data_IF_432735296392
#
_entry.id   IF_432735296392
#
_cell.length_a   1.000
_cell.length_b   1.000
_cell.length_c   1.000
_cell.angle_alpha   90.00
_cell.angle_beta   90.00
_cell.angle_gamma   90.00
#
_symmetry.space_group_name_H-M   'P 1'
#
loop_
_entity.id
_entity.type
_entity.pdbx_description
1 polymer ?
#
# COMPACT_ATOMS: atom_id res chain seq x y z
N UNK A 1 9.28 9.59 -8.91
CA UNK A 1 7.56 9.58 -8.98
C UNK A 1 7.18 9.30 -10.58
N UNK A 2 5.96 8.14 -10.58
CA UNK A 2 5.10 8.00 -11.44
C UNK A 2 4.06 8.81 -11.04
N UNK A 3 3.15 8.83 -12.15
CA UNK A 3 1.73 9.23 -12.11
C UNK A 3 1.17 8.92 -12.89
N UNK A 4 -0.55 8.35 -12.88
CA UNK A 4 -1.40 7.56 -13.28
C UNK A 4 -1.98 9.03 -13.65
N UNK A 5 -2.89 9.41 -15.13
CA UNK A 5 -3.70 10.42 -14.71
C UNK A 5 -5.20 10.08 -14.09
N UNK A 6 -6.22 11.16 -14.43
CA UNK A 6 -7.27 10.95 -13.76
C UNK A 6 -8.41 10.78 -14.36
N UNK A 7 -8.08 10.06 -15.92
CA UNK A 7 -9.56 9.59 -16.37
C UNK A 7 -9.51 7.51 -15.86
N UNK A 8 -8.36 7.33 -15.02
CA UNK A 8 -7.91 5.86 -15.20
C UNK A 8 -9.32 5.57 -13.71
N UNK A 9 -9.99 3.80 -14.40
CA UNK A 9 -10.59 3.34 -12.98
C UNK A 9 -9.81 3.06 -12.03
N UNK A 10 -9.05 3.33 -11.58
CA UNK A 10 -8.62 4.03 -10.52
C UNK A 10 -8.87 5.07 -9.87
N UNK A 11 -9.90 6.00 -10.04
CA UNK A 11 -10.81 7.17 -10.14
C UNK A 11 -11.61 6.71 -9.54
N UNK A 12 -12.13 5.84 -8.85
CA UNK A 12 -13.54 5.29 -8.50
C UNK A 12 -13.41 4.89 -7.09
N UNK A 13 -14.69 5.35 -6.18
CA UNK A 13 -14.83 5.28 -4.97
C UNK A 13 -14.76 3.22 -4.75
N UNK A 14 -13.90 2.86 -3.81
CA UNK A 14 -13.92 1.41 -3.23
C UNK A 14 -14.31 1.12 -2.34
N UNK A 15 -15.08 0.14 -1.96
CA UNK A 15 -15.09 -0.60 -0.69
C UNK A 15 -14.67 -1.91 -0.50
N UNK A 16 -13.79 -1.78 -1.64
CA UNK A 16 -13.23 -3.59 -2.16
C UNK A 16 -11.66 -2.87 -2.71
N UNK A 17 -10.49 -3.37 -1.93
CA UNK A 17 -9.13 -2.95 -2.45
C UNK A 17 -8.22 -3.93 -2.06
N UNK A 18 -6.96 -3.84 -3.16
CA UNK A 18 -5.89 -3.96 -2.99
C UNK A 18 -4.39 -4.06 -3.55
N UNK A 19 -3.52 -3.03 -2.59
CA UNK A 19 -2.28 -2.71 -2.81
C UNK A 19 -1.29 -3.30 -2.47
N UNK A 20 -0.47 -3.58 -3.87
CA UNK A 20 0.78 -4.88 -3.80
C UNK A 20 2.10 -4.40 -3.93
N UNK A 21 2.97 -4.21 -3.80
CA UNK A 21 4.46 -3.82 -3.89
C UNK A 21 5.34 -4.36 -3.77
N UNK A 22 6.43 -4.66 -3.80
CA UNK A 22 8.19 -4.84 -3.11
C UNK A 22 8.68 -3.37 -3.46
N UNK A 23 8.76 -3.19 -1.81
CA UNK A 23 9.88 -1.93 -1.37
C UNK A 23 11.18 -2.42 -0.60
N UNK A 24 12.46 -1.96 -1.15
CA UNK A 24 13.77 -2.30 -0.37
C UNK A 24 13.92 -0.60 0.51
N UNK A 25 13.57 -0.39 1.47
CA UNK A 25 13.59 0.58 2.46
C UNK A 25 15.20 1.32 2.72
N UNK A 26 15.97 1.89 2.57
CA UNK A 26 17.52 2.61 3.21
C UNK A 26 17.24 3.31 4.13
N UNK A 27 15.96 3.71 4.86
CA UNK A 27 15.67 4.38 5.88
C UNK A 27 14.35 4.99 5.80
N UNK A 28 14.40 5.86 7.20
CA UNK A 28 12.93 6.70 7.09
C UNK A 28 13.72 7.59 5.81
N UNK A 29 12.33 8.58 5.47
CA UNK A 29 12.56 9.42 4.60
C UNK A 29 11.93 10.76 5.52
N UNK A 30 11.03 11.27 5.01
CA UNK A 30 9.88 11.97 5.49
C UNK A 30 8.69 11.56 5.83
N UNK A 31 7.92 12.86 6.84
CA UNK A 31 6.72 12.51 7.55
C UNK A 31 5.90 11.57 6.20
N UNK A 32 5.33 10.54 6.31
CA UNK A 32 4.10 9.70 4.91
C UNK A 32 4.81 10.01 3.38
N UNK A 33 5.59 9.17 3.53
CA UNK A 33 6.65 9.16 2.55
C UNK A 33 5.67 7.95 1.33
N UNK A 34 5.08 8.49 0.79
CA UNK A 34 4.17 7.53 -0.70
C UNK A 34 4.99 7.12 -1.29
N UNK A 35 4.66 5.24 -1.05
CA UNK A 35 4.98 3.84 -1.95
C UNK A 35 4.42 4.35 -3.07
N UNK A 36 3.06 3.81 -3.15
CA UNK A 36 1.99 4.09 -3.99
C UNK A 36 0.44 4.27 -3.19
N UNK A 37 -0.18 4.97 -3.85
CA UNK A 37 -1.88 5.35 -3.95
C UNK A 37 -1.98 6.78 -4.20
N UNK A 38 -2.94 7.51 -3.49
CA UNK A 38 -4.12 8.83 -4.03
C UNK A 38 -3.54 9.37 -2.51
N UNK A 39 -1.92 9.64 -1.45
CA UNK A 39 -2.30 10.18 -0.71
C UNK A 39 -2.68 9.30 0.60
N UNK A 40 -2.89 10.25 1.71
CA UNK A 40 -2.73 9.77 3.25
C UNK A 40 -4.38 10.34 3.06
N UNK A 41 -5.53 10.84 2.55
CA UNK A 41 -6.58 11.20 2.25
C UNK A 41 -8.03 9.95 1.41
N UNK A 42 -7.07 9.29 0.42
CA UNK A 42 -7.73 8.42 -0.47
C UNK A 42 -7.68 7.20 0.31
N UNK A 43 -6.24 6.92 -0.61
CA UNK A 43 -6.24 5.20 0.21
C UNK A 43 -4.45 5.55 -0.68
N UNK A 44 -3.93 4.63 0.46
CA UNK A 44 -2.01 4.82 0.25
C UNK A 44 -1.09 3.78 1.09
N UNK A 45 -0.18 3.12 0.68
CA UNK A 45 0.40 3.06 1.45
C UNK A 45 2.08 3.94 1.30
N UNK A 46 2.43 4.38 2.42
CA UNK A 46 3.55 5.14 3.11
C UNK A 46 4.73 4.61 3.82
N UNK A 47 5.41 5.12 3.91
CA UNK A 47 6.48 4.92 4.89
C UNK A 47 6.68 5.92 6.10
N UNK A 48 7.10 5.78 7.32
CA UNK A 48 6.30 6.94 8.52
C UNK A 48 8.23 7.17 9.26
N UNK A 49 8.06 8.44 9.16
CA UNK A 49 9.62 8.44 10.37
C UNK A 49 9.35 7.33 11.48
N UNK A 50 8.70 6.57 11.88
CA UNK A 50 8.25 5.86 13.04
C UNK A 50 8.75 4.34 12.47
N UNK A 51 9.54 4.07 11.53
CA UNK A 51 9.84 3.05 10.17
C UNK A 51 8.91 1.97 10.21
N UNK A 52 7.32 2.16 10.24
CA UNK A 52 6.79 1.49 9.53
C UNK A 52 5.87 1.84 8.62
N UNK A 53 5.53 1.07 7.79
CA UNK A 53 4.53 1.42 6.97
C UNK A 53 3.01 1.65 6.88
N UNK A 54 2.22 2.54 6.59
CA UNK A 54 1.39 3.03 7.09
C UNK A 54 0.05 2.81 5.99
N UNK A 55 -0.86 2.29 5.72
CA UNK A 55 -2.11 1.73 4.87
C UNK A 55 -2.93 3.37 5.29
N UNK A 56 -3.51 4.20 4.59
CA UNK A 56 -4.89 4.44 4.54
C UNK A 56 -5.96 4.47 4.12
N UNK A 57 -7.28 5.11 4.71
CA UNK A 57 -8.20 4.96 3.89
C UNK A 57 -9.23 5.97 4.24
N UNK A 58 -9.60 6.77 3.20
CA UNK A 58 -10.07 7.92 3.42
C UNK A 58 -10.05 8.94 4.25
N UNK A 59 -9.60 8.59 5.06
CA UNK A 59 -8.93 9.58 6.22
C UNK A 59 -7.76 9.28 6.80
N UNK A 60 -6.38 10.87 7.26
CA UNK A 60 -4.84 10.57 7.39
C UNK A 60 -5.41 9.95 8.90
N UNK A 61 -6.59 10.01 9.73
CA UNK A 61 -6.78 8.99 10.82
C UNK A 61 -6.87 8.21 10.59
N UNK A 62 -7.97 6.74 9.75
CA UNK A 62 -8.04 5.56 9.79
C UNK A 62 -7.04 5.13 8.74
N UNK A 63 -5.90 4.75 9.29
CA UNK A 63 -4.74 3.96 8.93
C UNK A 63 -4.28 3.14 9.70
N UNK A 64 -3.78 1.89 8.96
CA UNK A 64 -3.19 0.60 9.73
C UNK A 64 -2.09 0.40 9.17
N UNK A 65 -1.31 0.30 10.39
CA UNK A 65 0.22 -0.04 10.53
C UNK A 65 1.61 -1.32 11.01
N UNK A 66 2.50 -1.10 9.93
CA UNK A 66 3.40 -2.28 10.78
C UNK A 66 4.95 -2.06 10.43
N UNK A 67 5.28 -3.03 11.03
CA UNK A 67 6.94 -2.36 11.10
C UNK A 67 7.60 -2.70 9.95
N UNK A 68 8.90 -2.11 9.46
CA UNK A 68 9.20 -2.36 7.86
C UNK A 68 10.70 -2.34 8.76
N UNK A 69 11.51 -3.27 8.29
CA UNK A 69 13.06 -3.56 8.24
C UNK A 69 13.77 -2.54 6.95
N UNK A 70 15.11 -2.31 7.06
CA UNK A 70 15.91 -1.01 6.35
C UNK A 70 16.63 -2.10 5.70
N UNK A 71 17.12 -2.20 4.68
CA UNK A 71 18.14 -2.99 3.99
C UNK A 71 17.78 -4.54 3.40
N UNK A 72 16.50 -4.42 3.31
CA UNK A 72 15.83 -5.93 2.31
C UNK A 72 14.80 -5.58 1.59
N UNK A 73 14.30 -6.44 0.70
CA UNK A 73 13.22 -6.43 -0.32
C UNK A 73 12.06 -6.86 1.26
N UNK A 74 11.31 -6.22 0.47
CA UNK A 74 9.68 -6.84 1.02
C UNK A 74 8.67 -6.80 0.61
N UNK A 75 8.13 -7.99 0.16
CA UNK A 75 6.47 -7.32 -0.52
C UNK A 75 5.54 -7.40 0.43
N UNK A 76 4.82 -5.84 0.16
CA UNK A 76 4.08 -5.58 1.09
C UNK A 76 2.65 -5.39 0.23
N UNK A 77 1.85 -6.36 0.63
CA UNK A 77 0.29 -6.25 0.60
C UNK A 77 -0.11 -5.61 1.77
N UNK A 78 -1.73 -4.40 1.25
CA UNK A 78 -2.56 -3.85 1.88
C UNK A 78 -3.46 -4.12 1.32
N UNK A 79 -4.89 -4.24 2.10
CA UNK A 79 -5.66 -5.06 1.59
C UNK A 79 -7.52 -4.28 2.37
N UNK A 80 -8.24 -3.86 1.82
CA UNK A 80 -9.32 -3.19 2.39
C UNK A 80 -10.76 -3.70 2.08
N UNK A 81 -11.74 -4.64 2.39
CA UNK A 81 -12.43 -5.30 2.53
C UNK A 81 -14.07 -5.02 2.63
N UNK A 82 -15.13 -5.08 1.88
CA UNK A 82 -16.47 -4.70 2.34
C UNK A 82 -16.54 -3.27 3.04
N UNK A 83 -15.92 -2.43 2.88
CA UNK A 83 -16.10 -1.17 3.97
C UNK A 83 -15.22 -1.43 4.97
N UNK A 84 -14.96 -2.51 5.52
CA UNK A 84 -14.64 -2.83 7.06
C UNK A 84 -13.60 -2.94 7.22
N UNK A 85 -12.44 -4.11 6.27
CA UNK A 85 -11.49 -4.61 7.13
C UNK A 85 -10.29 -4.15 6.87
N UNK A 86 -9.50 -4.12 7.15
CA UNK A 86 -8.20 -3.36 6.93
C UNK A 86 -7.16 -4.42 7.01
N UNK A 87 -6.01 -4.81 6.18
CA UNK A 87 -5.11 -6.13 6.62
C UNK A 87 -4.09 -5.46 5.98
N UNK A 88 -2.77 -5.62 6.14
CA UNK A 88 -1.72 -5.51 6.01
C UNK A 88 -0.86 -6.73 6.09
N UNK A 89 -0.03 -7.49 4.90
CA UNK A 89 0.58 -8.86 4.72
C UNK A 89 2.07 -8.68 4.82
N UNK A 90 3.23 -8.92 4.99
CA UNK A 90 4.37 -8.62 4.51
C UNK A 90 5.09 -10.47 4.25
N UNK A 91 5.75 -10.54 2.80
CA UNK A 91 6.33 -10.71 2.30
C UNK A 91 5.49 -12.86 2.21
N UNK A 92 4.35 -12.71 2.20
CA UNK A 92 3.42 -13.76 2.11
C UNK A 92 2.69 -14.10 3.13
N UNK A 93 3.30 -13.02 4.07
CA UNK A 93 2.61 -13.90 5.71
C UNK A 93 1.41 -12.82 6.45
N UNK A 94 0.78 -12.87 6.68
CA UNK A 94 -0.13 -12.10 7.61
C UNK A 94 0.26 -11.29 8.56
N UNK A 95 0.63 -9.85 9.08
CA UNK A 95 1.14 -8.95 9.77
C UNK A 95 0.31 -8.61 10.77
N UNK A 96 -1.09 -7.82 10.22
CA UNK A 96 -2.02 -7.07 11.19
C UNK A 96 -3.44 -6.80 10.35
N UNK A 97 -4.39 -6.48 11.13
CA UNK A 97 -5.61 -6.22 10.79
C UNK A 97 -6.14 -5.04 11.46
N UNK A 98 -7.11 -4.38 11.15
CA UNK A 98 -8.37 -3.60 11.79
C UNK A 98 -9.34 -3.25 11.25
N UNK A 99 -10.62 -2.90 12.09
CA UNK A 99 -11.67 -2.06 11.66
C UNK A 99 -11.49 -0.85 10.79
N UNK A 100 -11.92 -0.69 9.91
CA UNK A 100 -11.68 0.79 9.05
C UNK A 100 -12.60 1.47 9.95
N UNK A 101 -12.27 3.15 9.84
CA UNK A 101 -13.60 4.22 10.52
C UNK A 101 -14.29 4.85 9.51
N UNK A 102 -14.28 3.93 7.87
CA UNK A 102 -14.23 4.48 6.88
C UNK A 102 -15.01 3.22 6.01
N UNK A 103 -16.25 3.50 5.36
CA UNK A 103 -17.00 2.70 4.40
C UNK A 103 -16.54 2.45 2.60
N UNK A 104 -15.71 3.14 2.53
CA UNK A 104 -14.85 3.43 1.58
C UNK A 104 -14.23 4.02 1.22
N UNK A 105 -13.01 4.41 -0.03
CA UNK A 105 -11.53 4.79 0.32
C UNK A 105 -12.24 6.17 -0.06
N UNK A 106 -13.00 6.48 -0.54
CA UNK A 106 -13.26 8.20 -1.16
C UNK A 106 -12.88 8.49 -2.41
N UNK A 107 -13.25 9.67 -2.88
CA UNK A 107 -12.61 10.01 -4.36
C UNK A 107 -11.81 11.08 -4.26
N UNK A 108 -10.73 11.55 -6.11
CA UNK A 108 -10.41 12.26 -6.12
C UNK A 108 -8.65 11.76 -5.83
N UNK A 109 -8.22 12.34 -5.28
CA UNK A 109 -6.68 12.43 -5.54
C UNK A 109 -5.93 11.87 -6.73
N UNK A 110 -4.49 12.18 -6.71
CA UNK A 110 -3.58 12.02 -8.09
C UNK A 110 -2.89 10.59 -7.11
N UNK A 111 -3.00 9.51 -8.45
CA UNK A 111 -1.99 8.42 -8.27
C UNK A 111 -0.82 8.18 -8.37
N UNK A 112 -0.01 7.77 -7.20
CA UNK A 112 1.64 8.19 -7.78
C UNK A 112 2.05 7.17 -6.98
N UNK A 113 3.46 6.49 -8.07
CA UNK A 113 3.91 5.78 -7.33
C UNK A 113 5.99 6.56 -6.55
N UNK A 114 5.85 6.69 -5.78
CA UNK A 114 7.40 7.25 -5.17
C UNK A 114 6.96 8.67 -5.52
N UNK A 115 5.96 9.27 -4.30
CA UNK A 115 5.68 10.38 -3.90
C UNK A 115 4.31 11.64 -4.22
N UNK A 116 4.18 12.02 -2.86
CA UNK A 116 2.46 12.96 -2.71
C UNK A 116 3.23 13.83 -2.01
N UNK A 117 3.41 13.24 -0.21
CA UNK A 117 3.77 14.81 0.37
C UNK A 117 5.34 14.83 0.55
N UNK A 118 6.09 13.56 0.84
CA UNK A 118 7.63 13.12 0.91
C UNK A 118 7.73 12.09 -0.10
N UNK A 119 9.23 12.08 -0.20
CA UNK A 119 9.91 10.99 -1.31
C UNK A 119 10.53 9.99 -0.26
N UNK A 120 9.71 8.59 -0.99
CA UNK A 120 10.39 7.59 -0.10
C UNK A 120 11.61 6.95 -0.34
N UNK A 121 12.71 7.23 0.75
CA UNK A 121 14.07 7.05 0.35
C UNK A 121 13.90 4.89 -0.12
N UNK A 122 14.34 4.60 -0.84
CA UNK A 122 14.47 3.57 -1.11
C UNK A 122 14.55 2.95 -2.45
N UNK A 123 13.94 1.45 -2.97
CA UNK A 123 13.95 1.14 -4.34
C UNK A 123 12.03 0.42 -3.84
N UNK A 124 10.75 0.72 -5.03
CA UNK A 124 10.15 0.12 -5.32
C UNK A 124 10.05 -0.65 -6.18
N UNK A 125 9.22 -2.20 -6.23
CA UNK A 125 9.02 -2.62 -7.53
C UNK A 125 7.46 -3.75 -7.71
N UNK A 126 7.00 -3.45 -8.97
CA UNK A 126 6.22 -4.76 -9.07
C UNK A 126 5.02 -4.42 -8.06
N UNK A 127 4.41 -2.73 -8.81
CA UNK A 127 2.96 -2.20 -8.14
C UNK A 127 2.46 -2.81 -9.17
N UNK A 128 1.27 -3.14 -7.97
CA UNK A 128 -0.26 -3.93 -8.47
C UNK A 128 -1.41 -3.30 -7.90
N UNK A 129 -2.50 -3.00 -7.82
CA UNK A 129 -3.87 -2.46 -7.42
C UNK A 129 -4.74 -3.43 -8.01
N UNK A 130 -5.70 -3.88 -7.30
CA UNK A 130 -6.71 -4.28 -7.58
C UNK A 130 -8.15 -4.20 -6.76
N UNK A 131 -9.39 -3.97 -7.69
CA UNK A 131 -10.52 -3.20 -7.38
C UNK A 131 -10.85 -4.68 -6.05
N UNK A 132 -10.67 -5.52 -5.69
CA UNK A 132 -10.55 -6.77 -5.14
C UNK A 132 -9.72 -6.77 -3.66
N UNK A 133 -10.29 -7.19 -2.73
CA UNK A 133 -9.42 -7.79 -1.52
C UNK A 133 -9.00 -8.87 -1.67
N UNK A 134 -7.41 -9.43 -2.24
CA UNK A 134 -6.96 -10.61 -1.82
C UNK A 134 -6.82 -11.49 -0.86
N UNK A 135 -7.31 -12.54 -0.42
CA UNK A 135 -7.01 -13.58 0.49
C UNK A 135 -5.82 -14.12 0.68
N UNK A 136 -5.38 -14.37 2.08
CA UNK A 136 -4.40 -14.65 2.72
C UNK A 136 -3.60 -15.93 1.65
N UNK A 137 -4.35 -16.80 0.81
CA UNK A 137 -3.42 -17.73 -0.24
C UNK A 137 -3.34 -17.02 -1.31
N UNK A 138 -4.25 -16.03 -1.83
CA UNK A 138 -3.88 -15.46 -3.05
C UNK A 138 -2.70 -14.38 -2.97
N UNK A 139 -2.29 -13.91 -1.58
CA UNK A 139 -0.94 -13.41 -1.13
C UNK A 139 0.13 -13.83 -1.33
N UNK A 140 0.16 -15.45 -0.67
CA UNK A 140 0.74 -16.17 -0.25
C UNK A 140 1.14 -16.70 -2.00
N UNK A 141 0.45 -16.90 -3.01
CA UNK A 141 0.76 -16.93 -4.85
C UNK A 141 1.67 -15.86 -5.29
N UNK A 142 0.89 -14.36 -4.57
CA UNK A 142 1.53 -13.46 -4.90
C UNK A 142 3.18 -13.37 -4.78
N UNK A 143 3.29 -13.74 -3.52
CA UNK A 143 4.91 -13.40 -3.38
C UNK A 143 5.68 -14.13 -3.96
N UNK A 144 5.39 -15.41 -3.88
CA UNK A 144 5.99 -16.47 -4.83
C UNK A 144 6.13 -16.46 -6.14
N UNK A 145 5.18 -15.83 -6.84
CA UNK A 145 5.09 -15.38 -8.31
C UNK A 145 5.63 -14.47 -8.92
N UNK A 146 5.84 -13.32 -7.61
CA UNK A 146 7.04 -12.10 -8.18
C UNK A 146 8.16 -12.34 -7.98
N UNK A 147 8.64 -13.45 -7.20
CA UNK A 147 9.97 -14.12 -7.00
C UNK A 147 10.76 -14.73 -8.49
N UNK A 148 10.06 -14.16 -9.38
CA UNK A 148 11.01 -14.73 -10.90
C UNK A 148 11.91 -15.58 -10.43
N UNK A 149 12.92 -16.57 -10.35
CA UNK A 149 13.55 -17.07 -10.22
C UNK A 149 14.82 -16.70 -11.43
N UNK A 150 15.43 -15.94 -11.56
CA UNK A 150 16.66 -15.74 -12.34
C UNK A 150 17.37 -16.56 -12.11
N UNK A 151 18.06 -17.52 -12.93
CA UNK A 151 18.89 -18.37 -13.18
C UNK A 151 19.67 -17.97 -13.90
#
# INVERSE_FOLDING_TARGET
>A
MVTIGNGSPLNTDFTNLTLATWVYSNGTGGSDAQITGKGTTVYGLTHHTDGKIWFYINNGGNALTTALSTGAWHHVVATFKNGTTMKIYMDGVYKTQRTSTSASTGTGGTFTIAGATSDFNGQIDDVRIYNYALTATQVKTLYNGGAVNFR
#
